data_IF_307256609187
#
_entry.id   IF_307256609187
#
_cell.length_a   1.000
_cell.length_b   1.000
_cell.length_c   1.000
_cell.angle_alpha   90.00
_cell.angle_beta   90.00
_cell.angle_gamma   90.00
#
_symmetry.space_group_name_H-M   'P 1'
#
loop_
_entity.id
_entity.type
_entity.pdbx_description
1 polymer ?
#
# COMPACT_ATOMS: atom_id res chain seq x y z
N UNK A 1 -34.43 4.04 0.67
CA UNK A 1 -33.52 4.37 1.52
C UNK A 1 -32.46 5.66 1.79
N UNK A 2 -33.04 7.09 1.63
CA UNK A 2 -32.39 8.14 1.08
C UNK A 2 -31.07 8.28 2.15
N UNK A 3 -30.21 8.16 2.41
CA UNK A 3 -28.90 8.17 3.08
C UNK A 3 -28.60 9.66 2.82
N UNK A 4 -28.57 10.58 4.09
CA UNK A 4 -28.81 11.77 4.43
C UNK A 4 -27.38 12.69 4.55
N UNK A 5 -26.68 13.15 3.37
CA UNK A 5 -25.38 12.77 3.71
C UNK A 5 -24.61 14.02 4.49
N UNK A 6 -25.47 15.26 4.97
CA UNK A 6 -25.36 16.31 5.31
C UNK A 6 -25.55 15.58 7.16
N UNK A 7 -26.26 14.72 7.66
CA UNK A 7 -26.07 13.98 9.13
C UNK A 7 -25.14 13.55 9.37
N UNK A 8 -24.23 12.63 8.24
CA UNK A 8 -22.82 12.06 8.60
C UNK A 8 -21.73 13.08 9.20
N UNK A 9 -21.96 13.97 8.40
CA UNK A 9 -20.86 15.58 9.15
C UNK A 9 -21.33 16.07 10.48
N UNK A 10 -22.70 16.12 10.50
CA UNK A 10 -23.17 16.44 12.15
C UNK A 10 -22.76 15.60 13.37
N UNK A 11 -22.55 14.32 13.09
CA UNK A 11 -22.13 13.30 13.84
C UNK A 11 -20.59 13.41 14.52
N UNK A 12 -20.11 14.04 13.63
CA UNK A 12 -18.50 14.67 14.33
C UNK A 12 -17.89 12.93 13.80
N UNK A 13 -18.33 12.10 12.60
CA UNK A 13 -17.34 10.71 12.71
C UNK A 13 -15.97 10.59 11.82
N UNK A 14 -16.19 11.36 11.13
CA UNK A 14 -15.25 12.29 9.77
C UNK A 14 -15.23 13.83 9.84
N UNK A 15 -13.82 13.84 9.87
CA UNK A 15 -13.83 15.67 9.52
C UNK A 15 -14.11 16.47 8.53
N UNK A 16 -13.70 15.26 7.12
CA UNK A 16 -14.28 16.09 6.13
C UNK A 16 -14.46 14.77 5.02
N UNK A 17 -14.67 14.98 3.75
CA UNK A 17 -15.05 14.04 2.55
C UNK A 17 -15.28 15.15 1.68
N UNK A 18 -14.88 14.50 0.19
CA UNK A 18 -14.95 14.72 -1.12
C UNK A 18 -15.34 13.74 -2.24
N UNK A 19 -16.23 13.92 -2.96
CA UNK A 19 -16.39 13.04 -3.93
C UNK A 19 -16.70 13.61 -5.37
N UNK A 20 -16.18 12.80 -6.30
CA UNK A 20 -15.83 13.22 -7.96
C UNK A 20 -16.06 12.45 -8.37
N UNK A 21 -17.19 12.65 -9.73
CA UNK A 21 -17.83 11.77 -10.29
C UNK A 21 -17.78 12.26 -11.73
N UNK A 22 -17.04 11.13 -12.66
CA UNK A 22 -17.06 12.24 -13.92
C UNK A 22 -17.43 10.58 -15.05
N UNK A 23 -18.00 10.73 -15.88
CA UNK A 23 -18.25 10.29 -17.30
C UNK A 23 -17.57 9.47 -18.30
N UNK A 24 -17.82 8.90 -19.39
CA UNK A 24 -16.44 8.42 -20.41
C UNK A 24 -16.18 9.55 -20.88
N UNK A 25 -17.72 10.36 -21.27
CA UNK A 25 -17.35 12.07 -22.41
C UNK A 25 -16.63 12.76 -21.42
N UNK A 26 -16.15 12.63 -20.10
CA UNK A 26 -15.37 13.64 -19.04
C UNK A 26 -16.64 14.76 -18.80
N UNK A 27 -17.75 14.49 -18.78
CA UNK A 27 -18.59 15.06 -18.02
C UNK A 27 -18.83 14.95 -16.84
N UNK A 28 -18.48 16.05 -15.71
CA UNK A 28 -18.37 16.22 -14.64
C UNK A 28 -20.27 15.93 -13.90
N UNK A 29 -20.61 14.43 -13.19
CA UNK A 29 -21.74 14.37 -12.45
C UNK A 29 -21.66 14.93 -11.60
N UNK A 30 -20.92 14.70 -10.81
CA UNK A 30 -20.88 15.45 -9.68
C UNK A 30 -19.60 15.65 -8.94
N UNK A 31 -19.49 16.92 -7.80
CA UNK A 31 -18.11 17.04 -7.79
C UNK A 31 -18.31 17.99 -6.57
N UNK A 32 -18.51 17.84 -5.65
CA UNK A 32 -19.34 18.18 -3.97
C UNK A 32 -18.16 17.63 -3.24
N UNK A 33 -18.30 18.65 -1.59
CA UNK A 33 -17.26 17.97 -0.56
C UNK A 33 -17.59 18.49 0.19
N UNK A 34 -17.53 18.23 2.05
CA UNK A 34 -18.23 18.46 3.16
C UNK A 34 -17.12 18.62 4.03
N UNK A 35 -17.65 19.28 5.03
CA UNK A 35 -16.84 19.15 6.52
C UNK A 35 -15.60 19.96 6.85
N UNK A 36 -14.64 19.94 7.39
CA UNK A 36 -13.21 20.56 7.63
C UNK A 36 -11.82 19.92 7.53
N UNK A 37 -10.85 20.31 7.63
CA UNK A 37 -9.92 19.80 7.44
C UNK A 37 -9.10 18.97 9.16
N UNK A 38 -10.41 19.84 10.02
CA UNK A 38 -9.82 19.58 11.88
C UNK A 38 -11.27 19.17 12.25
N UNK A 39 -11.84 18.14 12.96
CA UNK A 39 -13.11 17.90 13.63
C UNK A 39 -13.50 18.61 14.58
N UNK A 40 -11.96 19.05 15.42
CA UNK A 40 -11.90 19.57 17.08
C UNK A 40 -11.64 20.94 16.92
N UNK A 41 -11.51 21.55 15.52
CA UNK A 41 -10.84 23.03 15.87
C UNK A 41 -12.01 23.49 15.12
N UNK A 42 -12.87 24.68 15.54
CA UNK A 42 -14.11 25.42 15.37
C UNK A 42 -13.71 26.40 13.88
N UNK A 43 -12.42 26.86 13.98
CA UNK A 43 -11.67 28.10 12.79
C UNK A 43 -10.93 26.83 11.75
N UNK A 44 -11.03 25.62 11.75
CA UNK A 44 -10.43 24.47 10.84
C UNK A 44 -10.95 25.53 9.51
N UNK A 45 -9.69 24.91 8.45
CA UNK A 45 -10.24 25.24 6.53
C UNK A 45 -11.10 24.11 6.44
N UNK A 46 -12.28 24.65 5.29
CA UNK A 46 -12.97 23.54 5.20
C UNK A 46 -12.04 22.37 3.86
N UNK A 47 -12.77 21.60 3.68
CA UNK A 47 -12.57 20.39 3.52
C UNK A 47 -12.86 20.87 1.78
N UNK A 48 -12.15 20.74 1.08
CA UNK A 48 -12.27 20.85 -0.62
C UNK A 48 -11.75 19.75 -1.57
N UNK A 49 -12.40 19.85 -2.89
CA UNK A 49 -12.01 19.06 -3.60
C UNK A 49 -10.36 19.15 -4.37
N UNK A 50 -9.76 20.20 -3.63
CA UNK A 50 -8.34 20.20 -4.20
C UNK A 50 -7.66 20.25 -2.43
N UNK A 51 -8.42 19.82 -1.69
CA UNK A 51 -7.67 19.32 -0.72
C UNK A 51 -6.15 18.59 -0.77
N UNK A 52 -5.46 18.51 -0.37
CA UNK A 52 -4.23 17.84 -0.15
C UNK A 52 -4.29 16.38 0.70
N UNK A 53 -4.32 15.50 0.03
CA UNK A 53 -4.37 14.29 0.86
C UNK A 53 -3.38 12.94 0.89
N UNK A 54 -3.10 12.43 1.91
CA UNK A 54 -2.32 11.55 1.77
C UNK A 54 -3.03 10.35 1.15
N UNK A 55 -2.60 9.78 0.02
CA UNK A 55 -3.33 8.36 -0.86
C UNK A 55 -3.08 7.54 -0.34
N UNK A 56 -1.99 7.16 1.00
CA UNK A 56 -1.61 5.65 1.11
C UNK A 56 -1.93 4.69 0.19
N UNK A 57 -2.16 3.33 0.01
CA UNK A 57 -2.40 2.25 -0.50
C UNK A 57 -2.67 3.07 -1.67
N UNK A 58 -3.81 4.26 -2.32
CA UNK A 58 -4.07 4.41 -3.39
C UNK A 58 -3.07 4.50 -4.47
N UNK A 59 -2.00 5.06 -4.02
CA UNK A 59 -0.64 5.00 -4.73
C UNK A 59 -0.27 4.14 -5.32
N UNK A 60 -1.09 2.85 -5.39
CA UNK A 60 -0.48 1.27 -5.99
C UNK A 60 -0.84 1.71 -7.23
N UNK A 61 -2.50 2.03 -7.52
CA UNK A 61 -3.16 2.80 -9.13
C UNK A 61 -1.89 3.18 -9.93
N UNK A 62 -1.11 4.22 -9.47
CA UNK A 62 -0.40 5.06 -9.99
C UNK A 62 0.90 3.85 -10.27
N UNK A 63 1.64 3.08 -9.31
CA UNK A 63 2.84 2.58 -9.19
C UNK A 63 2.57 1.47 -10.72
N UNK A 64 1.03 0.78 -10.78
CA UNK A 64 0.33 -0.13 -11.86
C UNK A 64 0.70 0.44 -13.05
N UNK A 65 0.14 1.41 -13.21
CA UNK A 65 -0.09 2.09 -14.11
C UNK A 65 1.43 2.55 -14.62
N UNK A 66 2.32 2.94 -14.51
CA UNK A 66 4.29 3.30 -14.67
C UNK A 66 4.11 1.71 -15.51
N UNK A 67 4.26 0.40 -14.60
CA UNK A 67 4.90 -0.65 -14.71
C UNK A 67 3.99 -0.87 -16.24
N UNK A 68 2.88 -0.71 -16.24
CA UNK A 68 2.88 -1.02 -17.81
C UNK A 68 3.01 -0.01 -19.07
N UNK A 69 2.67 1.24 -18.27
CA UNK A 69 3.89 2.28 -19.46
C UNK A 69 5.22 1.98 -19.76
N UNK A 70 6.02 1.06 -18.44
CA UNK A 70 6.76 0.68 -19.21
C UNK A 70 7.31 -1.19 -20.08
N UNK A 71 6.01 -1.69 -19.83
CA UNK A 71 6.15 -2.70 -20.37
C UNK A 71 5.70 -2.09 -22.04
N UNK A 72 4.99 -1.10 -22.20
CA UNK A 72 4.27 -0.71 -23.84
C UNK A 72 5.72 0.21 -24.38
N UNK A 73 6.70 0.35 -23.56
CA UNK A 73 8.06 0.74 -24.05
C UNK A 73 9.12 -0.17 -24.46
N UNK A 74 8.95 -1.07 -24.19
CA UNK A 74 9.68 -2.21 -24.47
C UNK A 74 10.71 -2.77 -22.93
N UNK A 75 10.99 -1.40 -22.23
CA UNK A 75 11.96 -1.56 -20.94
C UNK A 75 11.68 -2.58 -20.52
N UNK A 76 10.34 -3.12 -20.28
CA UNK A 76 9.79 -4.66 -19.41
C UNK A 76 9.38 -5.32 -20.72
N UNK A 77 9.67 -6.17 -20.63
CA UNK A 77 9.58 -7.27 -21.75
C UNK A 77 8.26 -8.37 -21.72
N UNK A 78 7.92 -8.51 -20.84
CA UNK A 78 6.70 -9.35 -20.39
C UNK A 78 6.31 -9.03 -19.01
N UNK A 79 4.95 -9.30 -18.64
CA UNK A 79 4.58 -9.66 -17.25
C UNK A 79 5.14 -10.39 -16.61
N UNK A 80 5.22 -11.61 -17.24
CA UNK A 80 5.70 -12.81 -17.05
C UNK A 80 7.06 -12.97 -16.42
N UNK A 81 7.95 -11.95 -16.94
CA UNK A 81 9.49 -11.61 -16.36
C UNK A 81 9.31 -11.89 -14.96
N UNK A 82 10.57 -12.81 -14.47
CA UNK A 82 11.10 -12.68 -13.56
C UNK A 82 11.80 -11.40 -12.77
N UNK A 83 11.13 -10.76 -11.87
CA UNK A 83 11.34 -9.62 -11.06
C UNK A 83 13.18 -9.64 -10.90
N UNK A 84 13.29 -10.52 -11.00
CA UNK A 84 14.90 -10.90 -10.33
C UNK A 84 15.74 -10.29 -12.20
N UNK A 85 15.23 -10.03 -12.78
CA UNK A 85 16.15 -9.36 -14.27
C UNK A 85 15.99 -7.85 -13.96
N UNK A 86 14.98 -7.32 -13.27
CA UNK A 86 14.85 -5.62 -13.10
C UNK A 86 15.91 -5.53 -11.80
N UNK A 87 15.41 -6.45 -10.81
CA UNK A 87 15.76 -6.25 -9.77
C UNK A 87 16.37 -7.34 -8.74
N UNK A 88 18.21 -7.38 -8.84
CA UNK A 88 18.61 -8.71 -8.54
C UNK A 88 18.45 -9.04 -7.01
N UNK A 89 18.13 -8.37 -6.01
CA UNK A 89 18.26 -8.44 -4.45
C UNK A 89 17.16 -9.69 -4.67
N UNK A 90 16.02 -9.10 -5.56
CA UNK A 90 14.66 -10.26 -5.36
C UNK A 90 14.95 -11.69 -5.39
N UNK A 91 15.58 -12.10 -6.10
CA UNK A 91 15.88 -13.34 -6.62
C UNK A 91 16.78 -13.87 -5.06
N UNK A 92 17.25 -13.00 -4.07
CA UNK A 92 17.76 -13.48 -3.30
C UNK A 92 16.81 -13.93 -1.64
N UNK A 93 15.85 -13.72 -2.34
CA UNK A 93 14.46 -14.00 -1.07
C UNK A 93 14.66 -15.33 -0.66
N UNK A 94 14.22 -15.38 0.55
CA UNK A 94 13.63 -16.87 1.45
C UNK A 94 12.21 -16.50 1.76
N UNK A 95 11.47 -17.97 1.97
CA UNK A 95 10.40 -17.91 2.44
C UNK A 95 10.45 -18.02 4.07
N UNK A 96 10.08 -17.01 4.67
CA UNK A 96 9.73 -17.19 6.46
C UNK A 96 8.62 -18.67 6.46
N UNK A 97 8.75 -19.34 7.50
CA UNK A 97 7.60 -20.52 7.64
C UNK A 97 7.55 -20.54 9.20
N UNK A 98 7.82 -19.43 10.00
CA UNK A 98 7.72 -19.55 11.23
C UNK A 98 9.28 -19.70 12.17
N UNK A 99 9.14 -20.03 13.37
CA UNK A 99 10.36 -20.28 14.07
C UNK A 99 10.26 -21.63 14.90
N UNK A 100 11.04 -22.44 15.17
CA UNK A 100 11.58 -23.78 15.48
C UNK A 100 10.93 -24.04 16.79
N UNK A 101 11.49 -24.72 17.64
CA UNK A 101 10.83 -25.06 19.36
C UNK A 101 11.99 -24.37 20.17
N UNK A 102 13.11 -23.65 19.40
CA UNK A 102 14.12 -23.63 20.00
C UNK A 102 14.02 -21.70 19.69
N UNK A 103 13.09 -20.87 19.25
CA UNK A 103 12.93 -19.88 18.60
C UNK A 103 13.73 -19.16 17.90
N UNK A 104 14.38 -20.52 16.89
CA UNK A 104 15.28 -19.70 15.78
C UNK A 104 14.14 -20.12 14.42
N UNK A 105 14.52 -18.36 13.56
CA UNK A 105 13.74 -18.62 12.09
C UNK A 105 13.80 -19.71 11.41
N UNK A 106 12.92 -20.40 10.39
CA UNK A 106 12.77 -21.47 9.58
C UNK A 106 12.46 -20.89 8.36
N UNK A 107 13.38 -20.73 7.58
CA UNK A 107 13.48 -20.51 5.88
C UNK A 107 13.56 -21.24 5.04
N UNK A 108 13.14 -21.22 3.74
CA UNK A 108 13.29 -22.40 2.72
C UNK A 108 13.28 -21.41 1.63
N UNK A 109 13.84 -22.18 0.74
CA UNK A 109 14.38 -21.27 -0.89
C UNK A 109 12.33 -21.25 -1.36
N UNK A 110 11.96 -20.29 -1.90
CA UNK A 110 10.79 -19.73 -3.03
C UNK A 110 10.57 -21.38 -4.03
N UNK A 111 9.35 -21.92 -3.73
CA UNK A 111 9.23 -22.83 -5.47
C UNK A 111 9.28 -22.23 -6.19
N UNK A 112 8.93 -20.91 -6.83
CA UNK A 112 9.03 -20.13 -7.95
C UNK A 112 9.73 -18.80 -8.02
N UNK A 113 9.48 -18.43 -9.35
CA UNK A 113 10.43 -16.73 -9.04
C UNK A 113 9.02 -16.04 -8.97
N UNK A 114 9.45 -14.75 -8.18
CA UNK A 114 8.24 -13.96 -8.28
C UNK A 114 8.42 -13.33 -9.78
N UNK A 115 7.03 -12.96 -10.47
CA UNK A 115 6.84 -12.00 -11.89
C UNK A 115 6.67 -11.23 -11.43
N UNK A 116 6.73 -10.00 -12.33
CA UNK A 116 6.06 -8.97 -12.15
C UNK A 116 4.43 -8.68 -12.25
N UNK A 117 3.54 -9.75 -13.00
CA UNK A 117 2.09 -9.93 -12.62
C UNK A 117 1.98 -10.63 -10.73
N UNK A 118 3.12 -11.13 -10.51
CA UNK A 118 2.95 -11.49 -9.36
C UNK A 118 2.67 -10.16 -8.30
N UNK A 119 3.80 -9.15 -8.26
CA UNK A 119 3.87 -8.09 -7.67
C UNK A 119 2.33 -7.52 -7.99
N UNK A 120 1.78 -6.92 -9.20
CA UNK A 120 1.07 -6.45 -9.49
C UNK A 120 -0.77 -6.62 -8.92
N UNK A 121 -0.65 -8.37 -8.74
CA UNK A 121 -1.72 -8.93 -8.47
C UNK A 121 -2.09 -9.35 -7.08
N UNK A 122 -0.74 -9.09 -6.02
CA UNK A 122 -0.47 -9.69 -5.06
C UNK A 122 -0.84 -11.22 -4.44
N UNK A 123 0.03 -11.59 -5.29
CA UNK A 123 0.00 -12.87 -5.38
C UNK A 123 1.67 -13.49 -5.42
N UNK A 124 2.25 -11.97 -5.04
CA UNK A 124 3.95 -12.64 -4.83
C UNK A 124 4.70 -13.87 -3.87
N UNK A 125 3.28 -13.93 -3.05
CA UNK A 125 3.40 -13.88 -1.51
C UNK A 125 4.04 -12.46 -0.42
N UNK A 126 4.10 -11.40 -1.21
CA UNK A 126 4.95 -10.69 -0.15
C UNK A 126 3.83 -10.00 0.80
N UNK A 127 4.14 -10.20 1.90
CA UNK A 127 3.26 -9.60 2.97
C UNK A 127 4.00 -8.12 3.99
N UNK A 128 2.67 -7.59 4.61
CA UNK A 128 3.50 -6.71 5.73
C UNK A 128 3.90 -7.26 6.94
N UNK A 129 4.22 -6.32 7.83
CA UNK A 129 4.83 -6.93 9.20
C UNK A 129 4.47 -6.68 10.31
N UNK A 130 3.27 -5.41 10.03
CA UNK A 130 2.18 -4.62 11.14
C UNK A 130 0.54 -5.45 11.30
N UNK A 131 0.37 -6.63 10.01
CA UNK A 131 -0.77 -7.09 10.97
C UNK A 131 -0.63 -8.40 12.04
N UNK A 132 -1.66 -8.43 12.76
CA UNK A 132 -1.70 -9.24 14.02
C UNK A 132 -1.10 -10.40 13.30
N UNK A 133 -1.67 -10.75 12.10
CA UNK A 133 -1.46 -12.45 11.55
C UNK A 133 0.08 -12.90 11.05
N UNK A 134 0.48 -11.29 10.71
CA UNK A 134 2.48 -11.49 10.78
C UNK A 134 3.20 -10.99 11.87
N UNK A 135 2.58 -11.14 12.91
CA UNK A 135 3.87 -10.80 13.91
C UNK A 135 4.83 -11.76 14.26
N UNK A 136 4.88 -13.12 13.83
CA UNK A 136 5.96 -13.32 13.77
C UNK A 136 6.85 -13.00 13.04
N UNK A 137 6.68 -12.65 11.74
CA UNK A 137 7.55 -11.90 10.79
C UNK A 137 8.13 -10.58 11.22
N UNK A 138 6.90 -9.64 12.18
CA UNK A 138 7.95 -8.50 12.72
C UNK A 138 9.01 -9.06 13.98
N UNK A 139 8.49 -10.21 14.66
CA UNK A 139 9.48 -10.84 15.65
C UNK A 139 10.66 -11.26 15.14
N UNK A 140 10.54 -11.34 13.37
CA UNK A 140 11.57 -12.04 13.21
C UNK A 140 12.61 -10.73 12.57
N UNK A 141 11.88 -9.50 11.72
CA UNK A 141 12.42 -9.05 11.36
C UNK A 141 13.33 -8.03 12.46
N UNK A 142 12.92 -7.78 13.90
CA UNK A 142 13.54 -7.21 14.89
C UNK A 142 14.70 -7.72 15.25
N UNK A 143 14.60 -8.92 15.44
CA UNK A 143 15.83 -9.95 15.97
C UNK A 143 16.89 -9.90 15.01
N UNK A 144 16.73 -9.01 13.16
CA UNK A 144 17.70 -9.21 12.76
C UNK A 144 17.91 -7.26 12.58
N UNK A 145 17.45 -6.33 13.97
CA UNK A 145 17.60 -4.95 13.76
C UNK A 145 17.22 -4.13 12.01
N UNK A 146 16.25 -4.75 12.05
CA UNK A 146 15.24 -4.34 11.04
C UNK A 146 14.21 -3.12 11.07
N UNK A 147 13.60 -2.35 11.29
CA UNK A 147 12.67 -1.24 10.96
C UNK A 147 11.27 -1.80 10.61
N UNK A 148 10.53 -1.46 11.54
CA UNK A 148 9.31 -1.86 11.27
C UNK A 148 8.67 -0.86 10.05
N UNK A 149 7.83 -1.24 9.21
CA UNK A 149 7.36 -0.13 7.96
C UNK A 149 6.26 0.87 8.94
N UNK A 150 5.73 0.29 9.55
CA UNK A 150 5.26 1.46 11.12
C UNK A 150 6.23 2.78 11.68
N UNK A 151 7.28 1.96 11.73
CA UNK A 151 8.46 2.97 12.81
C UNK A 151 8.82 3.75 11.62
N UNK A 152 9.43 3.29 9.98
CA UNK A 152 9.58 4.10 9.22
C UNK A 152 8.48 5.59 8.84
N UNK A 153 7.39 5.58 9.43
CA UNK A 153 6.52 6.78 9.31
C UNK A 153 6.80 7.69 10.54
N UNK A 154 7.27 7.15 11.45
CA UNK A 154 7.56 8.49 12.36
C UNK A 154 8.99 9.28 12.50
N UNK A 155 9.67 8.88 11.52
CA UNK A 155 11.21 9.82 10.91
C UNK A 155 10.58 10.23 9.44
N UNK A 156 10.94 11.79 9.45
CA UNK A 156 11.71 12.24 8.09
C UNK A 156 12.74 11.88 6.99
N UNK A 157 12.69 10.31 7.13
CA UNK A 157 13.76 9.67 6.51
C UNK A 157 13.82 9.16 5.16
N UNK A 158 13.94 8.91 3.74
CA UNK A 158 13.42 8.19 2.56
C UNK A 158 12.27 7.16 2.75
N UNK A 159 11.13 6.99 2.08
CA UNK A 159 10.23 6.05 2.06
C UNK A 159 11.46 5.02 1.27
N UNK A 160 11.70 3.93 2.12
CA UNK A 160 12.76 2.96 1.77
C UNK A 160 11.48 2.20 1.38
N UNK A 161 11.62 1.54 -0.02
CA UNK A 161 10.29 0.64 -0.82
C UNK A 161 10.63 -0.89 -0.36
N UNK A 162 10.99 -0.92 0.60
CA UNK A 162 11.36 -2.37 1.56
C UNK A 162 10.03 -3.15 2.01
N UNK A 163 9.23 -2.94 2.11
CA UNK A 163 8.20 -3.44 3.16
C UNK A 163 6.94 -4.13 2.29
N UNK A 164 7.42 -5.05 1.56
CA UNK A 164 6.85 -6.31 1.39
C UNK A 164 7.48 -7.92 1.20
N UNK A 165 7.26 -8.35 2.62
CA UNK A 165 7.50 -10.10 2.70
C UNK A 165 6.67 -10.98 3.13
N UNK A 166 6.90 -12.48 3.55
CA UNK A 166 5.96 -13.37 2.34
C UNK A 166 4.99 -14.04 4.07
N UNK A 167 3.84 -14.18 3.29
CA UNK A 167 2.54 -15.37 3.18
C UNK A 167 2.80 -15.83 2.28
N UNK A 168 2.10 -17.55 2.74
CA UNK A 168 1.87 -18.23 1.27
C UNK A 168 2.76 -18.73 0.74
#
# INVERSE_FOLDING_TARGET
MTYNRRESVKVHRVPGIGAIVIDKTGKTLFNESFGTLDANDHNARPFTNDTQLFLWSCTKLITSLCALQLLEQGKISSLDDPVKKYLPQVGQFEVFEGFDKNGSPILRKPNSQITIMHLMTHTSGLTYDFWEVDKPMFDYRASKGQQSGTDALEEENEFQFYDVFFGV
#
